data_IF_236198130033
#
_entry.id   IF_236198130033
#
_cell.length_a   1.000
_cell.length_b   1.000
_cell.length_c   1.000
_cell.angle_alpha   90.00
_cell.angle_beta   90.00
_cell.angle_gamma   90.00
#
_symmetry.space_group_name_H-M   'P 1'
#
loop_
_entity.id
_entity.type
_entity.pdbx_description
1 polymer ?
#
# COMPACT_ATOMS: atom_id res chain seq x y z
N UNK A 1 -58.39 -21.17 -40.72
CA UNK A 1 -56.93 -20.90 -39.89
C UNK A 1 -57.33 -18.94 -39.34
N UNK A 2 -56.49 -19.35 -37.85
CA UNK A 2 -56.78 -18.03 -37.51
C UNK A 2 -55.49 -18.39 -35.93
N UNK A 3 -54.89 -18.00 -35.94
CA UNK A 3 -53.86 -18.50 -34.94
C UNK A 3 -53.69 -16.23 -34.04
N UNK A 4 -54.22 -16.90 -33.04
CA UNK A 4 -54.38 -15.73 -31.95
C UNK A 4 -52.92 -15.59 -31.25
N UNK A 5 -52.25 -14.58 -31.69
CA UNK A 5 -51.27 -14.07 -31.21
C UNK A 5 -51.50 -13.64 -29.31
N UNK A 6 -51.11 -14.44 -28.61
CA UNK A 6 -51.03 -13.69 -26.81
C UNK A 6 -49.54 -12.66 -26.36
N UNK A 7 -49.48 -11.96 -26.39
CA UNK A 7 -48.35 -11.30 -26.04
C UNK A 7 -48.65 -10.88 -24.66
N UNK A 8 -47.79 -11.74 -23.93
CA UNK A 8 -47.32 -11.71 -22.24
C UNK A 8 -46.35 -10.42 -22.11
N UNK A 9 -46.98 -9.64 -21.64
CA UNK A 9 -46.19 -8.55 -21.30
C UNK A 9 -45.48 -8.89 -19.59
N UNK A 10 -44.28 -9.10 -19.73
CA UNK A 10 -43.65 -9.17 -18.03
C UNK A 10 -43.06 -7.93 -18.09
N UNK A 11 -43.89 -7.52 -16.74
CA UNK A 11 -42.97 -6.44 -15.92
C UNK A 11 -42.21 -6.47 -14.79
N UNK A 12 -40.91 -6.42 -15.16
CA UNK A 12 -39.82 -6.59 -14.23
C UNK A 12 -40.06 -5.59 -13.29
N UNK A 13 -40.45 -5.18 -11.90
CA UNK A 13 -40.24 -4.36 -11.19
C UNK A 13 -39.16 -4.98 -10.51
N UNK A 14 -37.73 -3.72 -10.33
CA UNK A 14 -36.52 -4.21 -9.99
C UNK A 14 -36.66 -2.86 -8.92
N UNK A 15 -36.69 -3.49 -7.45
CA UNK A 15 -36.62 -2.95 -6.41
C UNK A 15 -35.56 -2.40 -5.94
N UNK A 16 -35.09 -1.76 -6.50
CA UNK A 16 -33.33 -0.93 -6.15
C UNK A 16 -33.46 -0.79 -4.89
N UNK A 17 -32.97 -1.82 -3.87
CA UNK A 17 -32.54 -1.22 -2.22
C UNK A 17 -31.43 -0.37 -2.12
N UNK A 18 -31.15 1.07 -2.12
CA UNK A 18 -29.51 1.64 -2.10
C UNK A 18 -28.92 1.06 -1.50
N UNK A 19 -28.14 0.23 -2.12
CA UNK A 19 -26.51 0.02 -0.92
C UNK A 19 -25.63 0.82 -1.40
N UNK A 20 -25.61 1.81 -0.29
CA UNK A 20 -23.88 2.37 -0.12
C UNK A 20 -23.17 1.45 -0.34
N UNK A 21 -22.63 2.10 -1.34
CA UNK A 21 -21.49 1.60 -2.29
C UNK A 21 -20.09 2.20 -1.85
N UNK A 22 -19.43 1.49 -0.25
CA UNK A 22 -18.32 2.26 -0.05
C UNK A 22 -17.30 2.23 -2.02
N UNK A 23 -16.69 3.21 -1.88
CA UNK A 23 -16.09 2.90 -3.11
C UNK A 23 -14.82 2.51 -2.45
N UNK A 24 -14.37 1.55 -1.87
CA UNK A 24 -13.25 0.74 -1.41
C UNK A 24 -13.02 -0.07 -2.64
N UNK A 25 -11.61 0.11 -3.06
CA UNK A 25 -10.92 -0.48 -4.55
C UNK A 25 -9.95 -1.56 -3.54
N UNK A 26 -9.71 -2.60 -4.15
CA UNK A 26 -9.82 -3.99 -3.29
C UNK A 26 -7.91 -4.71 -4.29
N UNK A 27 -6.81 -4.31 -4.17
CA UNK A 27 -6.17 -5.03 -4.57
C UNK A 27 -6.02 -6.95 -3.81
N UNK A 28 -6.53 -7.85 -4.93
CA UNK A 28 -5.98 -9.14 -4.67
C UNK A 28 -4.62 -9.86 -5.28
N UNK A 29 -4.05 -10.22 -3.88
CA UNK A 29 -3.32 -10.82 -4.21
C UNK A 29 -3.24 -12.36 -4.27
N UNK A 30 -3.42 -13.34 -5.40
CA UNK A 30 -3.70 -15.08 -5.49
C UNK A 30 -2.56 -15.33 -5.33
N UNK A 31 -2.68 -17.04 -4.85
CA UNK A 31 -1.82 -17.81 -4.30
C UNK A 31 -0.81 -18.27 -5.47
N UNK A 32 -1.12 -18.13 -6.71
CA UNK A 32 -0.44 -18.16 -7.54
C UNK A 32 0.99 -17.25 -8.28
N UNK A 33 0.56 -16.00 -8.40
CA UNK A 33 1.23 -15.31 -8.61
C UNK A 33 1.71 -14.96 -7.62
N UNK A 34 2.08 -14.88 -5.44
CA UNK A 34 2.90 -14.81 -4.87
C UNK A 34 3.67 -15.93 -4.75
N UNK A 35 3.26 -17.25 -4.92
CA UNK A 35 4.00 -18.50 -5.40
C UNK A 35 4.72 -18.06 -6.23
N UNK A 36 4.99 -17.51 -7.35
CA UNK A 36 5.37 -17.11 -8.46
C UNK A 36 6.89 -15.78 -8.17
N UNK A 37 6.29 -15.16 -6.85
CA UNK A 37 6.83 -14.11 -6.81
C UNK A 37 8.09 -14.77 -5.67
N UNK A 38 8.09 -15.69 -4.69
CA UNK A 38 8.69 -16.52 -4.13
C UNK A 38 9.60 -17.60 -4.72
N UNK A 39 8.83 -18.18 -5.45
CA UNK A 39 9.92 -19.47 -6.54
C UNK A 39 10.69 -18.71 -7.39
N UNK A 40 10.65 -17.31 -7.52
CA UNK A 40 11.37 -16.51 -8.23
C UNK A 40 12.88 -15.95 -7.63
N UNK A 41 13.29 -16.34 -6.47
CA UNK A 41 13.92 -15.50 -5.22
C UNK A 41 15.35 -16.59 -5.78
N UNK A 42 16.55 -15.69 -5.76
CA UNK A 42 17.80 -16.11 -6.33
C UNK A 42 18.23 -17.11 -4.85
N UNK A 43 18.78 -18.23 -5.35
CA UNK A 43 19.54 -18.40 -4.13
C UNK A 43 20.39 -17.85 -3.25
N UNK A 44 20.55 -17.89 -1.94
CA UNK A 44 20.89 -16.82 -0.49
C UNK A 44 21.64 -17.65 -0.08
N UNK A 45 23.33 -17.50 -0.54
CA UNK A 45 24.39 -17.85 0.71
C UNK A 45 24.36 -17.26 2.30
N UNK A 46 25.15 -18.76 2.86
CA UNK A 46 25.05 -18.29 4.39
C UNK A 46 26.53 -19.13 4.55
N UNK A 47 27.47 -18.41 5.65
CA UNK A 47 29.18 -18.72 6.01
C UNK A 47 29.05 -18.17 7.99
N UNK A 48 29.86 -18.82 7.77
CA UNK A 48 30.61 -18.20 9.20
C UNK A 48 31.94 -19.17 8.75
N UNK A 49 33.52 -18.31 8.34
CA UNK A 49 34.42 -19.07 8.53
C UNK A 49 34.90 -19.66 9.55
N UNK A 50 35.55 -20.81 9.06
CA UNK A 50 35.79 -22.27 9.60
C UNK A 50 34.48 -23.18 10.59
N UNK A 51 33.26 -22.70 10.48
CA UNK A 51 32.07 -23.34 11.06
C UNK A 51 31.31 -24.32 10.16
N UNK A 52 30.84 -22.90 9.38
CA UNK A 52 29.69 -24.16 8.15
C UNK A 52 29.56 -22.53 6.64
N UNK A 53 29.44 -23.43 5.82
CA UNK A 53 28.81 -22.43 4.68
C UNK A 53 27.69 -23.37 4.00
N UNK A 54 26.87 -22.63 3.35
CA UNK A 54 25.63 -23.06 2.57
C UNK A 54 25.04 -22.08 1.59
N UNK A 55 23.80 -22.56 0.72
CA UNK A 55 22.84 -21.66 0.44
C UNK A 55 21.57 -22.21 0.85
N UNK A 56 20.55 -21.03 0.32
CA UNK A 56 19.13 -21.73 0.99
C UNK A 56 18.79 -21.47 -0.30
N UNK A 57 17.57 -21.85 -1.07
CA UNK A 57 17.11 -22.34 -2.61
C UNK A 57 15.88 -23.13 -2.19
N UNK A 58 15.43 -23.23 -3.37
CA UNK A 58 13.77 -23.79 -3.82
C UNK A 58 12.84 -22.77 -2.59
N UNK A 59 12.76 -21.78 -2.99
CA UNK A 59 11.40 -21.56 -2.05
C UNK A 59 9.92 -21.49 -2.78
N UNK A 60 9.24 -21.70 -1.96
CA UNK A 60 7.84 -22.29 -2.02
C UNK A 60 6.76 -21.52 -1.30
N UNK A 61 5.54 -21.08 -1.84
CA UNK A 61 4.70 -20.88 -1.08
C UNK A 61 3.99 -22.19 -0.49
N UNK A 62 3.46 -22.47 0.35
CA UNK A 62 3.67 -23.70 1.21
C UNK A 62 1.65 -23.49 1.44
N UNK A 63 1.32 -21.99 1.66
CA UNK A 63 -0.59 -21.73 2.09
C UNK A 63 -0.69 -20.41 2.62
N UNK A 64 -2.08 -20.19 2.67
CA UNK A 64 -2.46 -19.23 3.60
C UNK A 64 -2.91 -19.87 4.95
N UNK A 65 -2.82 -18.87 6.15
CA UNK A 65 -3.40 -19.16 6.92
C UNK A 65 -4.47 -17.80 7.32
N UNK A 66 -5.39 -17.76 6.94
CA UNK A 66 -6.64 -16.73 7.61
C UNK A 66 -6.81 -16.23 9.11
N UNK A 67 -6.69 -17.48 9.96
CA UNK A 67 -6.84 -17.67 11.24
C UNK A 67 -5.62 -17.23 11.80
N UNK A 68 -4.53 -17.20 11.25
CA UNK A 68 -3.16 -16.41 11.79
C UNK A 68 -2.97 -15.10 11.24
N UNK A 69 -3.78 -15.06 9.86
CA UNK A 69 -3.55 -13.38 8.96
C UNK A 69 -2.11 -13.26 8.61
N UNK A 70 -1.78 -14.75 8.28
CA UNK A 70 -0.20 -14.98 7.78
C UNK A 70 -0.32 -15.68 6.18
N UNK A 71 0.55 -15.99 5.85
CA UNK A 71 1.23 -16.83 4.11
C UNK A 71 2.48 -17.24 5.30
N UNK A 72 2.59 -19.08 4.85
CA UNK A 72 3.07 -19.92 5.13
C UNK A 72 4.24 -20.34 3.82
N UNK A 73 5.87 -19.46 3.90
CA UNK A 73 6.74 -20.21 2.98
C UNK A 73 7.31 -21.26 3.53
N UNK A 74 7.85 -21.82 2.63
CA UNK A 74 8.99 -22.79 2.67
C UNK A 74 9.97 -22.42 1.64
N UNK A 75 11.52 -23.00 2.43
CA UNK A 75 12.37 -23.04 1.70
C UNK A 75 13.60 -23.90 2.09
N UNK A 76 14.81 -24.54 1.20
CA UNK A 76 15.23 -25.90 1.77
C UNK A 76 16.69 -24.80 1.84
N UNK A 77 17.47 -24.98 2.79
CA UNK A 77 19.14 -24.86 3.49
C UNK A 77 19.68 -26.18 3.27
N UNK A 78 20.92 -25.67 1.97
CA UNK A 78 21.61 -26.94 2.11
C UNK A 78 22.80 -26.48 1.99
N UNK A 79 24.35 -27.41 2.83
CA UNK A 79 25.36 -26.77 3.23
C UNK A 79 26.73 -27.86 4.02
N UNK A 80 27.41 -27.48 4.36
CA UNK A 80 28.42 -27.93 4.92
C UNK A 80 28.92 -27.76 6.09
N UNK A 81 29.43 -28.34 6.92
CA UNK A 81 29.55 -27.84 8.12
C UNK A 81 31.33 -28.53 8.85
N UNK A 82 31.81 -27.79 9.75
CA UNK A 82 33.33 -28.44 9.94
C UNK A 82 33.10 -28.78 11.77
N UNK A 83 32.78 -30.23 11.95
CA UNK A 83 32.69 -30.17 13.40
C UNK A 83 34.13 -30.35 14.36
N UNK A 84 33.95 -29.93 15.30
CA UNK A 84 34.74 -29.43 16.46
C UNK A 84 35.82 -30.58 16.36
N UNK A 85 37.56 -30.41 16.82
CA UNK A 85 38.23 -31.24 16.72
C UNK A 85 38.05 -32.05 18.02
N UNK A 86 37.68 -32.12 18.79
CA UNK A 86 37.31 -32.71 20.20
C UNK A 86 36.29 -32.76 20.44
N UNK A 87 36.11 -34.63 20.56
CA UNK A 87 34.77 -35.04 20.94
C UNK A 87 34.37 -36.09 20.45
N UNK A 88 33.50 -37.35 20.60
CA UNK A 88 33.11 -39.01 20.06
C UNK A 88 33.04 -38.95 18.46
N UNK A 89 32.81 -38.09 17.91
CA UNK A 89 32.59 -37.65 16.45
C UNK A 89 33.84 -38.02 15.96
N UNK A 90 34.98 -37.89 16.16
CA UNK A 90 36.34 -37.50 15.40
C UNK A 90 36.64 -38.47 15.51
N UNK A 91 36.57 -39.72 16.25
CA UNK A 91 37.16 -40.92 16.16
C UNK A 91 36.10 -41.89 15.01
N UNK A 92 34.98 -41.32 14.89
CA UNK A 92 34.03 -42.38 14.10
C UNK A 92 34.46 -41.82 12.42
N UNK A 93 34.74 -40.37 12.60
CA UNK A 93 35.41 -39.66 11.27
C UNK A 93 36.61 -40.32 10.30
N UNK A 94 37.14 -41.42 11.24
CA UNK A 94 38.64 -41.53 10.50
C UNK A 94 37.99 -42.48 9.74
N UNK A 95 37.09 -43.35 9.85
CA UNK A 95 36.35 -44.65 9.36
C UNK A 95 34.92 -44.67 8.12
N UNK A 96 35.00 -42.81 7.81
CA UNK A 96 33.50 -43.20 6.46
C UNK A 96 34.15 -42.51 5.11
N UNK A 97 33.76 -43.28 4.22
CA UNK A 97 34.09 -42.77 2.92
C UNK A 97 33.79 -41.61 2.24
N UNK A 98 32.38 -41.08 2.66
CA UNK A 98 32.45 -39.87 2.19
C UNK A 98 33.04 -38.04 2.89
N UNK A 99 34.34 -38.30 2.81
CA UNK A 99 34.98 -37.82 3.44
C UNK A 99 36.07 -36.51 2.71
N UNK A 100 35.73 -35.53 2.52
CA UNK A 100 36.45 -34.58 2.07
C UNK A 100 36.98 -33.66 2.79
N UNK A 101 37.97 -33.23 2.98
CA UNK A 101 38.94 -32.42 4.02
C UNK A 101 38.13 -32.25 5.32
N UNK A 102 37.36 -33.09 5.98
CA UNK A 102 36.63 -32.63 7.44
C UNK A 102 35.43 -31.73 7.33
N UNK A 103 34.47 -31.83 6.17
CA UNK A 103 33.61 -31.18 6.52
C UNK A 103 32.42 -32.47 6.47
N UNK A 104 30.95 -31.56 7.11
CA UNK A 104 29.77 -33.02 6.62
C UNK A 104 28.97 -31.82 6.19
N UNK A 105 27.99 -32.03 4.85
CA UNK A 105 26.83 -32.04 4.45
C UNK A 105 25.81 -32.03 5.57
N UNK A 106 24.26 -31.55 5.29
CA UNK A 106 23.65 -31.30 6.34
C UNK A 106 22.74 -30.37 5.00
N UNK A 107 21.51 -30.71 5.21
CA UNK A 107 20.25 -30.16 4.55
C UNK A 107 19.01 -30.27 5.27
N UNK A 108 17.94 -29.31 5.27
CA UNK A 108 16.38 -28.90 6.38
C UNK A 108 15.76 -28.04 5.27
N UNK A 109 14.61 -28.27 5.44
CA UNK A 109 13.50 -27.30 5.11
C UNK A 109 13.32 -26.36 6.63
N UNK A 110 13.09 -24.95 6.33
CA UNK A 110 12.65 -23.95 6.74
C UNK A 110 11.29 -23.26 6.66
N UNK A 111 10.20 -22.99 7.47
CA UNK A 111 9.04 -23.06 7.77
C UNK A 111 9.22 -21.45 7.83
N UNK A 112 8.01 -20.29 6.89
CA UNK A 112 8.67 -19.30 7.78
C UNK A 112 6.86 -18.40 7.90
N UNK A 113 6.35 -17.78 8.85
CA UNK A 113 4.83 -17.12 8.48
C UNK A 113 5.33 -15.56 7.74
N UNK A 114 4.64 -14.60 6.82
CA UNK A 114 4.96 -13.89 6.08
C UNK A 114 3.43 -13.21 6.35
N UNK A 115 3.12 -12.29 7.54
CA UNK A 115 2.22 -11.60 7.50
C UNK A 115 2.50 -10.20 6.52
N UNK A 116 0.99 -9.50 6.29
CA UNK A 116 1.02 -7.85 5.65
C UNK A 116 0.54 -7.68 7.03
N UNK A 117 1.10 -6.04 7.13
CA UNK A 117 0.74 -5.00 8.00
C UNK A 117 1.06 -3.82 7.61
N UNK A 118 0.47 -2.69 7.94
CA UNK A 118 0.53 -1.38 7.20
C UNK A 118 1.94 -0.89 7.66
N UNK A 119 2.70 -0.43 7.01
CA UNK A 119 4.00 0.82 7.72
C UNK A 119 3.27 2.20 7.99
N UNK A 120 4.08 2.76 8.46
CA UNK A 120 4.36 4.16 9.22
C UNK A 120 3.32 5.10 8.41
N UNK A 121 3.83 4.98 7.01
CA UNK A 121 3.40 5.66 5.89
C UNK A 121 2.14 5.08 5.52
N UNK A 122 1.58 4.17 5.94
CA UNK A 122 -0.43 3.74 5.72
C UNK A 122 0.07 2.73 4.16
N UNK A 123 1.41 2.76 4.00
CA UNK A 123 1.36 1.19 2.59
C UNK A 123 1.72 -0.02 3.24
N UNK A 124 0.94 -0.60 2.48
CA UNK A 124 0.74 -2.22 2.58
C UNK A 124 2.61 -2.91 2.90
N UNK A 125 2.78 -3.79 3.78
CA UNK A 125 4.18 -3.94 4.11
C UNK A 125 4.03 -5.54 3.96
N UNK A 126 4.61 -6.66 3.48
CA UNK A 126 5.07 -7.70 4.01
C UNK A 126 6.11 -7.39 5.15
N UNK A 127 6.19 -8.66 5.97
CA UNK A 127 7.36 -8.72 7.36
C UNK A 127 6.93 -10.37 7.48
N UNK A 128 8.37 -10.54 6.95
CA UNK A 128 8.82 -12.09 7.23
C UNK A 128 9.14 -12.29 9.08
N UNK A 129 8.04 -13.42 9.77
CA UNK A 129 8.41 -13.71 10.90
C UNK A 129 8.79 -15.24 10.91
N UNK A 130 10.00 -15.68 11.21
CA UNK A 130 10.37 -17.35 10.92
C UNK A 130 9.72 -17.69 12.29
N UNK A 131 8.39 -18.86 11.65
CA UNK A 131 7.44 -19.00 12.89
C UNK A 131 8.36 -20.38 13.35
N UNK A 132 8.73 -21.70 13.15
CA UNK A 132 9.39 -22.85 13.36
C UNK A 132 10.71 -23.19 12.26
N UNK A 133 11.64 -23.65 12.89
CA UNK A 133 12.42 -24.55 11.73
C UNK A 133 12.08 -25.62 12.41
N UNK A 134 11.53 -26.66 11.98
CA UNK A 134 11.10 -27.84 11.35
C UNK A 134 11.97 -28.53 11.79
N UNK A 135 12.45 -29.35 12.42
CA UNK A 135 13.93 -30.26 12.39
C UNK A 135 13.66 -31.72 12.10
N UNK A 136 12.29 -31.60 11.36
CA UNK A 136 11.92 -33.26 10.44
C UNK A 136 12.65 -33.33 10.14
N UNK A 137 13.66 -33.36 9.45
CA UNK A 137 14.90 -33.79 8.32
C UNK A 137 15.77 -34.58 8.60
N UNK A 138 16.36 -34.36 10.39
CA UNK A 138 17.45 -35.07 10.95
C UNK A 138 17.35 -36.82 11.24
N UNK A 139 16.12 -37.33 10.30
CA UNK A 139 15.67 -38.72 10.41
C UNK A 139 17.08 -39.66 10.02
N UNK A 140 17.85 -38.77 9.52
CA UNK A 140 19.28 -39.51 8.39
C UNK A 140 20.23 -39.57 9.24
N UNK A 141 20.35 -38.32 9.98
CA UNK A 141 21.82 -38.10 10.55
C UNK A 141 21.54 -38.45 11.77
N UNK A 142 22.59 -39.38 11.81
CA UNK A 142 23.03 -39.96 13.12
C UNK A 142 22.88 -39.30 14.68
N UNK A 143 21.95 -39.32 15.72
CA UNK A 143 21.58 -38.48 16.45
C UNK A 143 22.63 -38.04 17.62
N UNK A 144 23.99 -38.31 17.13
CA UNK A 144 25.59 -37.25 17.75
C UNK A 144 25.40 -36.33 16.68
N UNK A 145 25.38 -36.19 15.59
CA UNK A 145 25.38 -35.25 14.47
C UNK A 145 23.80 -34.25 14.84
N UNK A 146 22.68 -34.82 15.25
CA UNK A 146 21.72 -33.85 15.29
C UNK A 146 21.71 -32.76 16.73
N UNK A 147 22.44 -33.25 17.64
CA UNK A 147 23.01 -32.64 18.84
C UNK A 147 23.81 -31.92 18.66
N UNK A 148 24.93 -32.17 17.85
CA UNK A 148 26.56 -31.00 17.40
C UNK A 148 25.51 -30.39 16.56
N UNK A 149 24.91 -30.27 15.90
CA UNK A 149 24.00 -29.28 14.53
C UNK A 149 23.23 -28.17 15.73
N UNK A 150 22.49 -29.00 16.18
CA UNK A 150 21.64 -28.33 17.01
C UNK A 150 22.33 -27.09 17.87
N UNK A 151 23.18 -26.98 18.39
CA UNK A 151 23.82 -25.89 19.37
C UNK A 151 24.64 -24.73 17.70
N UNK A 152 24.73 -25.00 16.68
CA UNK A 152 25.59 -24.71 15.44
C UNK A 152 24.46 -24.33 14.83
N UNK A 153 22.85 -24.86 14.51
CA UNK A 153 21.90 -24.72 13.85
C UNK A 153 20.86 -23.82 14.41
N UNK A 154 20.94 -23.08 15.87
CA UNK A 154 20.33 -22.31 15.88
C UNK A 154 20.95 -20.76 15.47
N UNK A 155 22.43 -20.65 15.58
CA UNK A 155 23.37 -19.79 14.73
C UNK A 155 23.02 -19.54 13.00
N UNK A 156 22.92 -20.99 12.83
CA UNK A 156 22.37 -21.22 10.88
C UNK A 156 21.24 -20.57 10.98
N UNK A 157 20.17 -21.06 11.60
CA UNK A 157 18.64 -20.59 11.51
C UNK A 157 18.88 -19.42 11.83
N UNK A 158 19.40 -18.65 13.13
CA UNK A 158 19.27 -16.70 13.06
C UNK A 158 19.66 -16.32 12.38
N UNK A 159 20.87 -16.97 11.41
CA UNK A 159 21.56 -16.11 10.10
C UNK A 159 21.00 -16.18 9.00
N UNK A 160 20.11 -16.82 8.92
CA UNK A 160 18.94 -17.47 7.68
C UNK A 160 17.90 -16.70 8.12
N UNK A 161 17.67 -16.37 9.37
CA UNK A 161 16.06 -15.69 9.97
C UNK A 161 16.56 -14.36 9.35
N UNK A 162 17.56 -14.06 10.02
CA UNK A 162 17.92 -12.54 10.14
C UNK A 162 18.38 -11.75 8.50
N UNK A 163 18.96 -12.86 8.01
CA UNK A 163 19.72 -12.47 6.89
C UNK A 163 18.93 -12.64 5.84
N UNK A 164 17.90 -13.60 5.45
CA UNK A 164 16.88 -14.15 4.85
C UNK A 164 15.24 -13.29 4.65
N UNK A 165 14.79 -12.94 6.12
CA UNK A 165 13.99 -12.36 6.23
C UNK A 165 14.05 -10.93 5.34
N UNK A 166 15.25 -10.53 5.54
CA UNK A 166 15.53 -9.22 4.50
C UNK A 166 15.32 -9.11 3.40
N UNK A 167 15.99 -10.33 2.31
CA UNK A 167 15.75 -10.67 1.00
C UNK A 167 14.75 -11.08 0.15
N UNK A 168 13.59 -11.51 0.98
CA UNK A 168 12.33 -12.11 0.76
C UNK A 168 11.37 -11.23 1.03
N UNK A 169 11.95 -10.41 2.59
CA UNK A 169 10.79 -8.82 2.57
C UNK A 169 11.08 -8.61 1.71
N UNK A 170 12.13 -7.79 1.05
CA UNK A 170 12.39 -6.81 0.07
C UNK A 170 11.92 -7.33 -1.14
N UNK A 171 12.24 -8.07 -1.59
CA UNK A 171 11.43 -8.59 -3.39
C UNK A 171 9.79 -8.96 -3.07
N UNK A 172 9.58 -9.12 -2.05
CA UNK A 172 7.81 -9.11 -1.74
C UNK A 172 7.21 -8.05 -1.59
N UNK A 173 8.19 -7.21 -0.79
CA UNK A 173 7.61 -5.68 -0.79
C UNK A 173 7.79 -4.51 -2.10
N UNK A 174 8.89 -5.02 -2.84
CA UNK A 174 8.72 -4.36 -4.30
C UNK A 174 7.72 -4.85 -5.16
N UNK A 175 7.32 -5.79 -5.23
CA UNK A 175 5.97 -6.42 -6.31
C UNK A 175 4.87 -5.89 -5.14
N UNK A 176 4.40 -5.65 -3.95
CA UNK A 176 3.45 -5.04 -3.37
C UNK A 176 3.54 -3.88 -3.71
N UNK A 177 4.92 -2.52 -3.76
CA UNK A 177 4.62 -1.51 -3.36
C UNK A 177 4.06 -0.72 -5.15
N UNK A 178 4.62 -1.92 -6.02
CA UNK A 178 4.40 -1.95 -7.66
C UNK A 178 3.35 -1.96 -8.01
N UNK A 179 2.18 -2.70 -7.46
CA UNK A 179 0.93 -2.86 -7.45
C UNK A 179 0.22 -1.98 -6.20
N UNK A 180 0.50 -1.77 -5.44
CA UNK A 180 -0.14 -0.35 -4.47
C UNK A 180 0.26 0.94 -4.88
N UNK A 181 1.26 1.47 -5.65
CA UNK A 181 1.38 2.30 -6.53
C UNK A 181 0.61 3.04 -7.03
N UNK A 182 -0.27 2.90 -7.66
CA UNK A 182 -1.68 3.10 -8.42
C UNK A 182 -2.69 3.38 -7.07
N UNK A 183 -2.44 2.90 -6.23
CA UNK A 183 -3.44 3.74 -4.92
C UNK A 183 -3.18 4.06 -4.14
N UNK A 184 -1.18 4.44 -3.64
CA UNK A 184 -1.01 5.47 -2.68
C UNK A 184 -1.11 6.73 -3.50
N UNK A 185 -1.62 7.00 -4.58
CA UNK A 185 -2.09 8.52 -4.94
C UNK A 185 -3.22 8.58 -5.06
N UNK A 186 -4.01 7.81 -4.11
CA UNK A 186 -5.52 8.15 -4.22
C UNK A 186 -6.46 7.41 -3.10
N UNK A 187 -5.98 6.31 -2.01
CA UNK A 187 -6.42 5.65 -1.72
C UNK A 187 -6.31 5.45 -0.24
N UNK A 188 -6.03 5.38 1.07
CA UNK A 188 -5.86 4.90 2.01
C UNK A 188 -5.97 3.51 2.46
N UNK A 189 -4.80 2.96 2.20
CA UNK A 189 -5.06 1.40 3.11
C UNK A 189 -5.61 1.08 4.37
N UNK A 190 -6.90 0.74 4.17
CA UNK A 190 -7.81 0.46 5.48
C UNK A 190 -7.94 -1.04 5.50
N UNK A 191 -7.40 -2.21 4.98
CA UNK A 191 -7.45 -3.16 5.72
C UNK A 191 -7.05 -4.29 5.14
N UNK A 192 -6.74 -5.59 5.39
CA UNK A 192 -6.22 -6.49 5.02
C UNK A 192 -7.09 -7.69 5.54
N UNK A 193 -7.51 -8.76 4.44
CA UNK A 193 -8.25 -9.75 4.39
C UNK A 193 -7.44 -10.71 3.97
N UNK A 194 -7.53 -12.40 4.73
CA UNK A 194 -6.98 -13.46 4.23
C UNK A 194 -7.83 -14.41 4.13
N UNK A 195 -7.91 -14.65 2.81
CA UNK A 195 -8.46 -15.91 2.39
C UNK A 195 -7.96 -17.57 2.27
N UNK A 196 -8.15 -18.62 1.72
CA UNK A 196 -7.28 -19.77 2.10
C UNK A 196 -6.49 -19.74 0.98
N UNK A 197 -6.90 -18.71 -0.43
CA UNK A 197 -5.96 -18.49 -1.78
C UNK A 197 -5.21 -17.70 -1.93
N UNK A 198 -5.64 -16.36 -1.16
CA UNK A 198 -5.30 -14.96 -1.45
C UNK A 198 -5.63 -14.12 0.05
N UNK A 199 -4.62 -13.00 -0.71
CA UNK A 199 -4.94 -12.00 0.66
C UNK A 199 -4.97 -10.72 -0.36
N UNK A 200 -6.26 -9.86 0.63
CA UNK A 200 -7.13 -8.97 -0.50
C UNK A 200 -6.67 -7.62 0.37
N UNK A 201 -5.88 -6.43 -0.13
CA UNK A 201 -5.68 -5.06 0.48
C UNK A 201 -6.80 -4.21 0.14
N UNK A 202 -7.74 -3.80 1.22
CA UNK A 202 -8.52 -2.61 0.98
C UNK A 202 -8.05 -1.18 0.88
N UNK A 203 -8.19 -0.87 -0.13
CA UNK A 203 -7.64 0.73 -0.15
C UNK A 203 -9.54 1.38 0.03
N UNK A 204 -9.40 2.38 0.79
CA UNK A 204 -10.59 3.15 0.56
C UNK A 204 -10.31 4.51 0.54
N UNK A 205 -10.73 4.82 -1.03
CA UNK A 205 -10.98 6.18 -1.30
C UNK A 205 -11.28 6.97 -0.87
N UNK A 206 -12.39 6.98 0.05
CA UNK A 206 -12.87 8.31 0.82
C UNK A 206 -12.49 8.64 2.05
N UNK A 207 -11.07 8.51 2.49
CA UNK A 207 -10.55 9.02 3.70
C UNK A 207 -10.84 10.45 4.24
N UNK A 208 -11.00 11.31 3.20
CA UNK A 208 -11.05 12.67 3.59
C UNK A 208 -13.05 12.88 3.75
N UNK A 209 -13.61 13.03 4.35
CA UNK A 209 -14.76 13.81 4.63
C UNK A 209 -14.78 14.63 3.70
N UNK A 210 -15.87 14.39 3.12
CA UNK A 210 -16.79 15.14 1.92
C UNK A 210 -17.78 16.26 3.40
N UNK A 211 -17.18 17.53 3.05
CA UNK A 211 -18.07 18.36 3.80
C UNK A 211 -19.40 19.45 2.68
N UNK A 212 -18.52 18.97 1.31
CA UNK A 212 -19.80 19.32 0.83
C UNK A 212 -19.44 19.54 -0.76
N UNK A 213 -19.80 20.91 -1.05
CA UNK A 213 -19.05 21.57 -2.56
C UNK A 213 -19.09 23.32 -2.45
N UNK A 214 -18.02 23.99 -2.58
CA UNK A 214 -18.11 25.42 -2.37
C UNK A 214 -18.66 26.74 -3.55
N UNK A 215 -18.83 25.39 -4.29
CA UNK A 215 -19.55 26.43 -5.94
C UNK A 215 -19.53 25.28 -7.03
N UNK A 216 -19.73 25.96 -8.58
CA UNK A 216 -19.33 24.93 -9.60
C UNK A 216 -18.70 25.94 -10.10
N UNK A 217 -17.53 24.84 -10.86
CA UNK A 217 -16.69 25.71 -11.84
C UNK A 217 -16.33 24.09 -13.59
N UNK A 218 -15.64 24.76 -14.26
CA UNK A 218 -15.53 23.90 -15.41
C UNK A 218 -14.58 22.89 -15.33
N UNK A 219 -14.36 21.24 -15.43
CA UNK A 219 -13.33 20.81 -15.73
C UNK A 219 -12.89 20.45 -16.72
N UNK A 220 -13.06 21.41 -18.13
CA UNK A 220 -12.15 21.84 -19.47
C UNK A 220 -11.69 23.20 -19.63
N UNK A 221 -11.12 23.56 -20.08
CA UNK A 221 -11.14 25.14 -20.36
C UNK A 221 -12.36 25.51 -21.25
N UNK A 222 -12.69 26.84 -21.53
CA UNK A 222 -13.92 27.73 -22.26
C UNK A 222 -13.72 28.97 -22.26
N UNK A 223 -13.55 29.48 -22.91
CA UNK A 223 -14.40 31.23 -23.08
C UNK A 223 -14.88 31.29 -21.95
N UNK A 224 -14.06 32.55 -21.45
CA UNK A 224 -14.63 33.46 -20.20
C UNK A 224 -14.24 32.63 -18.46
N UNK A 225 -13.55 31.66 -18.90
CA UNK A 225 -12.79 30.67 -17.18
C UNK A 225 -10.91 30.63 -17.35
N UNK A 226 -10.68 30.94 -16.27
CA UNK A 226 -9.16 30.56 -15.85
C UNK A 226 -8.93 29.45 -15.61
N UNK A 227 -7.77 29.00 -15.46
CA UNK A 227 -7.41 27.94 -15.07
C UNK A 227 -7.02 28.42 -13.56
N UNK A 228 -7.55 27.26 -12.62
CA UNK A 228 -7.62 27.45 -11.28
C UNK A 228 -6.11 26.18 -11.19
N UNK A 229 -5.06 26.88 -10.54
CA UNK A 229 -3.95 26.27 -10.50
C UNK A 229 -3.76 25.66 -8.89
N UNK A 230 -3.16 24.28 -9.02
CA UNK A 230 -3.71 23.59 -7.02
C UNK A 230 -1.76 23.50 -7.28
N UNK A 231 -1.28 23.82 -5.69
CA UNK A 231 0.25 23.93 -5.16
C UNK A 231 0.28 23.08 -3.74
N UNK A 232 1.01 22.13 -3.69
CA UNK A 232 1.08 21.78 -2.65
C UNK A 232 2.78 22.17 -1.47
N UNK A 233 2.29 22.80 -0.26
CA UNK A 233 3.02 22.79 0.07
C UNK A 233 3.91 21.76 0.76
N UNK A 234 5.24 21.27 0.09
CA UNK A 234 6.06 20.19 0.69
C UNK A 234 6.32 20.06 2.09
N UNK A 235 6.07 21.04 3.33
CA UNK A 235 6.47 21.06 4.31
C UNK A 235 5.01 20.87 5.22
N UNK A 236 3.75 21.17 4.76
CA UNK A 236 2.76 20.28 5.37
C UNK A 236 1.83 19.55 4.48
N UNK A 237 1.88 19.92 3.03
CA UNK A 237 1.03 19.24 2.84
C UNK A 237 -0.34 19.73 2.26
N UNK A 238 -0.06 21.45 2.37
CA UNK A 238 -1.58 21.85 2.58
C UNK A 238 -1.58 22.27 0.82
N UNK A 239 -2.67 22.17 0.47
CA UNK A 239 -2.81 23.00 -1.29
C UNK A 239 -3.45 24.33 -0.88
N UNK A 240 -3.19 25.02 -2.23
CA UNK A 240 -3.37 26.26 -2.27
C UNK A 240 -3.62 26.58 -3.18
N UNK A 241 -4.84 27.02 -4.37
CA UNK A 241 -5.67 27.01 -5.23
C UNK A 241 -5.43 28.36 -5.47
N UNK A 242 -4.79 28.86 -6.79
CA UNK A 242 -4.48 30.50 -7.30
C UNK A 242 -4.57 30.43 -8.98
N UNK A 243 -5.25 31.73 -9.18
CA UNK A 243 -4.86 31.96 -10.89
C UNK A 243 -3.69 32.33 -11.40
N UNK A 244 -3.01 31.72 -10.41
CA UNK A 244 -1.30 32.39 -11.12
C UNK A 244 -0.53 30.71 -11.21
N UNK A 245 0.00 30.97 -12.77
CA UNK A 245 0.54 29.96 -12.74
C UNK A 245 1.80 29.80 -12.24
N UNK A 246 2.73 30.40 -11.24
CA UNK A 246 3.56 30.53 -10.78
C UNK A 246 3.26 31.52 -8.90
N UNK A 247 4.37 30.96 -7.78
CA UNK A 247 4.10 31.22 -7.00
C UNK A 247 5.86 31.78 -6.54
N UNK A 248 5.48 32.95 -5.54
CA UNK A 248 7.05 33.71 -5.30
C UNK A 248 7.48 33.19 -4.19
N UNK A 249 7.46 31.75 -4.45
CA UNK A 249 8.90 30.86 -3.30
C UNK A 249 8.89 30.00 -3.73
N UNK A 250 9.61 29.93 -5.05
CA UNK A 250 10.39 28.69 -5.68
C UNK A 250 11.41 27.50 -4.52
N UNK A 251 10.89 26.28 -4.16
CA UNK A 251 10.97 25.52 -3.77
C UNK A 251 10.42 25.02 -2.14
N UNK A 252 9.46 25.62 -2.35
CA UNK A 252 8.61 25.52 -0.52
C UNK A 252 6.97 24.72 -1.92
N UNK A 253 6.92 25.20 -2.56
CA UNK A 253 5.67 24.61 -3.30
C UNK A 253 5.91 23.54 -4.60
N UNK A 254 5.67 22.82 -4.66
CA UNK A 254 5.02 22.10 -5.97
C UNK A 254 3.86 22.11 -6.93
N UNK A 255 4.24 21.91 -8.31
CA UNK A 255 2.95 22.14 -9.11
C UNK A 255 2.05 21.29 -9.00
N UNK A 256 1.32 21.52 -8.96
CA UNK A 256 -0.09 19.45 -8.56
C UNK A 256 -0.81 19.65 -9.40
N UNK A 257 -0.58 20.99 -11.07
CA UNK A 257 -1.61 21.07 -11.94
C UNK A 257 -2.49 21.69 -11.84
N UNK A 258 -3.77 21.53 -12.69
CA UNK A 258 -5.10 22.39 -12.90
C UNK A 258 -6.17 21.70 -11.91
N UNK A 259 -6.86 22.55 -11.31
CA UNK A 259 -7.74 22.02 -10.34
C UNK A 259 -9.12 21.76 -11.31
N UNK A 260 -9.13 22.94 -12.19
CA UNK A 260 -10.34 22.97 -12.77
C UNK A 260 -10.22 24.72 -13.52
N UNK A 261 -11.04 24.67 -13.90
CA UNK A 261 -11.87 26.08 -14.71
C UNK A 261 -12.42 27.24 -13.59
N UNK A 262 -12.23 28.36 -13.36
CA UNK A 262 -12.99 29.29 -12.60
C UNK A 262 -13.76 30.54 -13.83
N UNK A 263 -15.19 30.91 -13.33
CA UNK A 263 -15.72 31.94 -13.98
C UNK A 263 -14.84 33.61 -13.98
N UNK A 264 -14.79 34.40 -14.75
CA UNK A 264 -14.06 35.58 -14.83
C UNK A 264 -14.96 35.83 -13.94
N UNK A 265 -14.40 36.72 -13.18
CA UNK A 265 -15.30 37.86 -12.18
C UNK A 265 -16.40 39.11 -12.83
N UNK A 266 -16.51 39.00 -14.11
CA UNK A 266 -17.49 39.99 -15.09
C UNK A 266 -18.53 38.98 -15.29
N UNK A 267 -18.56 37.58 -14.75
CA UNK A 267 -19.15 36.75 -15.52
C UNK A 267 -20.83 36.77 -14.12
N UNK A 268 -22.09 37.44 -14.52
CA UNK A 268 -22.97 37.69 -13.61
C UNK A 268 -23.42 36.64 -12.83
N UNK A 269 -23.00 35.59 -12.92
CA UNK A 269 -23.18 34.05 -12.02
C UNK A 269 -22.07 33.78 -11.51
N UNK A 270 -21.32 34.96 -11.71
CA UNK A 270 -19.71 34.57 -10.51
C UNK A 270 -19.78 34.95 -9.26
N UNK A 271 -19.60 33.67 -8.06
CA UNK A 271 -19.56 34.64 -6.41
C UNK A 271 -18.20 34.38 -6.25
N UNK A 272 -17.71 34.95 -5.01
CA UNK A 272 -16.27 34.97 -4.81
C UNK A 272 -16.37 33.61 -3.87
N UNK A 273 -14.95 33.30 -4.26
CA UNK A 273 -14.34 32.10 -2.80
C UNK A 273 -13.27 32.82 -2.09
N UNK A 274 -13.44 33.13 -0.54
CA UNK A 274 -12.68 33.59 0.18
C UNK A 274 -11.37 32.71 0.54
N UNK A 275 -10.52 33.12 0.74
CA UNK A 275 -9.28 32.38 1.02
C UNK A 275 -8.82 32.68 2.68
N UNK A 276 -8.43 31.70 3.15
CA UNK A 276 -8.33 31.81 4.74
C UNK A 276 -6.63 30.97 4.92
N UNK A 277 -5.87 31.44 5.42
CA UNK A 277 -4.60 31.19 4.95
C UNK A 277 -4.31 30.20 6.87
N UNK A 278 -4.07 29.19 7.10
CA UNK A 278 -4.04 28.97 8.71
C UNK A 278 -2.27 28.89 8.67
N UNK A 279 -1.79 27.93 9.31
CA UNK A 279 -0.58 27.64 9.98
C UNK A 279 -0.13 26.37 9.13
N UNK A 280 -0.79 25.24 8.80
CA UNK A 280 -0.80 24.29 8.29
C UNK A 280 -1.73 24.19 7.15
N UNK A 281 -2.29 24.83 7.03
CA UNK A 281 -3.88 24.38 6.36
C UNK A 281 -4.37 26.00 5.53
N UNK A 282 -4.94 25.45 3.97
CA UNK A 282 -5.91 26.90 3.32
C UNK A 282 -6.91 26.37 3.07
N UNK A 283 -8.37 27.22 3.58
CA UNK A 283 -9.48 27.37 4.12
C UNK A 283 -10.17 27.82 3.18
N UNK A 284 -11.19 27.31 2.11
CA UNK A 284 -11.75 28.15 1.02
C UNK A 284 -13.62 28.34 1.23
N UNK A 285 -13.83 29.39 1.35
CA UNK A 285 -15.65 29.24 1.38
C UNK A 285 -16.13 30.25 0.81
N UNK A 286 -17.40 29.96 0.00
CA UNK A 286 -18.15 31.11 -0.37
C UNK A 286 -19.22 32.31 0.71
N UNK A 287 -18.78 31.71 1.90
CA UNK A 287 -19.74 32.11 2.92
C UNK A 287 -19.12 31.91 3.99
N UNK A 288 -18.07 33.46 4.13
CA UNK A 288 -17.11 33.33 5.62
C UNK A 288 -17.96 33.29 6.76
N UNK A 289 -19.03 34.19 6.73
CA UNK A 289 -20.05 34.76 7.91
C UNK A 289 -20.50 33.43 8.73
N UNK A 290 -20.94 32.35 7.75
CA UNK A 290 -21.72 31.07 8.85
C UNK A 290 -21.18 29.92 8.69
N UNK A 291 -19.85 30.04 8.34
CA UNK A 291 -18.32 29.28 8.32
C UNK A 291 -17.69 29.16 10.19
N UNK A 292 -17.34 28.07 10.66
CA UNK A 292 -16.75 28.25 11.82
C UNK A 292 -14.98 28.83 11.71
N UNK A 293 -14.49 29.54 10.98
CA UNK A 293 -13.54 29.81 10.72
C UNK A 293 -12.85 30.49 12.51
N UNK A 294 -11.62 29.86 12.69
CA UNK A 294 -11.42 30.30 14.25
C UNK A 294 -10.25 31.03 13.54
N UNK A 295 -10.17 32.91 14.42
CA UNK A 295 -9.68 33.89 13.86
C UNK A 295 -8.35 33.64 14.31
N UNK A 296 -8.19 32.56 15.34
CA UNK A 296 -6.44 32.24 15.99
C UNK A 296 -5.77 31.56 14.85
N UNK A 297 -6.63 30.56 14.16
CA UNK A 297 -5.89 29.49 13.48
C UNK A 297 -5.94 29.90 11.96
N UNK A 298 -6.58 30.92 11.44
CA UNK A 298 -7.10 31.41 9.97
C UNK A 298 -6.50 32.87 10.21
N UNK A 299 -5.59 33.30 9.16
CA UNK A 299 -5.85 34.60 8.62
C UNK A 299 -6.72 34.94 7.38
N UNK A 300 -7.58 35.78 7.33
CA UNK A 300 -8.06 36.05 6.05
C UNK A 300 -7.06 36.89 4.70
N UNK A 301 -7.03 36.06 3.36
CA UNK A 301 -6.77 36.49 2.51
C UNK A 301 -7.37 37.34 1.44
N UNK A 302 -8.52 37.32 1.89
CA UNK A 302 -9.67 38.15 0.62
C UNK A 302 -9.97 37.10 -0.07
N UNK A 303 -10.52 37.70 -1.52
CA UNK A 303 -11.11 37.07 -2.63
C UNK A 303 -10.26 36.26 -3.21
N UNK A 304 -10.36 34.59 -3.31
CA UNK A 304 -9.34 34.26 -4.25
C UNK A 304 -9.16 34.21 -5.43
N UNK A 305 -10.57 33.53 -5.65
CA UNK A 305 -11.12 33.53 -7.42
C UNK A 305 -12.58 33.54 -6.92
N UNK A 306 -13.73 33.19 -8.22
CA UNK A 306 -15.04 33.06 -8.27
C UNK A 306 -15.14 31.67 -8.94
N UNK A 307 -16.42 31.47 -8.05
CA UNK A 307 -17.00 29.89 -8.72
C UNK A 307 -18.87 30.75 -8.92
N UNK A 308 -19.20 29.40 -9.72
CA UNK A 308 -20.15 29.53 -10.38
C UNK A 308 -21.51 29.56 -8.60
N UNK A 309 -22.76 29.88 -8.84
CA UNK A 309 -23.25 30.18 -7.63
C UNK A 309 -24.31 28.72 -7.85
N UNK A 310 -24.69 28.50 -9.55
CA UNK A 310 -25.58 27.61 -10.06
C UNK A 310 -25.04 27.29 -10.94
N UNK A 311 -25.39 25.53 -11.24
CA UNK A 311 -24.86 24.86 -12.12
C UNK A 311 -24.96 25.39 -13.60
N UNK A 312 -24.41 26.01 -14.46
CA UNK A 312 -24.44 26.06 -15.96
C UNK A 312 -23.95 25.15 -16.95
N UNK A 313 -24.41 25.16 -17.77
CA UNK A 313 -23.49 23.91 -19.22
C UNK A 313 -22.25 23.78 -19.00
N UNK A 314 -21.97 22.77 -18.55
CA UNK A 314 -20.58 21.66 -18.71
C UNK A 314 -19.94 21.65 -16.95
N UNK A 315 -20.41 23.02 -16.22
CA UNK A 315 -20.00 23.18 -15.06
C UNK A 315 -20.51 22.12 -13.82
N UNK A 316 -19.26 21.72 -13.08
CA UNK A 316 -19.35 20.65 -12.37
C UNK A 316 -19.49 21.32 -10.57
N UNK A 317 -19.66 20.59 -9.67
CA UNK A 317 -19.29 21.22 -8.04
C UNK A 317 -17.90 20.89 -8.21
N UNK A 318 -17.34 21.96 -7.31
CA UNK A 318 -16.24 21.86 -6.62
C UNK A 318 -16.17 21.72 -5.42
N UNK A 319 -15.63 20.43 -5.08
CA UNK A 319 -16.30 19.56 -3.57
C UNK A 319 -14.85 19.87 -2.66
N UNK A 320 -15.67 20.09 -1.61
CA UNK A 320 -14.31 20.26 -0.23
C UNK A 320 -14.07 19.67 0.42
N UNK A 321 -13.76 18.58 0.58
CA UNK A 321 -12.98 17.47 1.58
C UNK A 321 -11.81 17.88 2.81
N UNK A 322 -11.89 17.13 4.18
CA UNK A 322 -11.15 17.28 5.25
C UNK A 322 -10.63 16.03 5.89
N UNK A 323 -9.26 16.14 5.89
CA UNK A 323 -8.18 15.44 6.27
C UNK A 323 -8.43 15.50 7.72
N UNK A 324 -9.16 14.54 8.39
CA UNK A 324 -9.59 14.78 10.23
C UNK A 324 -7.68 14.34 11.00
N UNK A 325 -6.94 13.17 10.26
CA UNK A 325 -5.80 13.84 11.20
C UNK A 325 -4.64 14.16 10.67
N UNK A 326 -4.71 15.14 9.59
CA UNK A 326 -3.22 15.97 9.39
C UNK A 326 -4.63 17.36 9.67
N UNK A 327 -5.64 17.57 9.62
CA UNK A 327 -5.86 18.88 10.08
C UNK A 327 -6.29 19.94 8.44
N UNK A 328 -6.27 19.29 7.41
CA UNK A 328 -5.81 19.98 5.91
C UNK A 328 -7.22 19.73 5.41
N UNK A 329 -7.79 20.75 4.51
CA UNK A 329 -9.09 20.96 3.55
C UNK A 329 -8.13 20.63 2.18
N UNK A 330 -9.07 19.86 1.38
CA UNK A 330 -8.56 19.44 -0.47
C UNK A 330 -9.93 20.10 -1.20
N UNK A 331 -9.85 20.29 -2.47
CA UNK A 331 -10.63 20.60 -3.74
C UNK A 331 -10.63 19.88 -4.21
N UNK A 332 -11.58 19.64 -5.48
CA UNK A 332 -11.43 19.15 -6.31
C UNK A 332 -13.09 19.14 -7.03
N UNK A 333 -13.00 18.80 -8.37
CA UNK A 333 -13.95 18.55 -9.30
C UNK A 333 -14.19 16.85 -9.16
N UNK A 334 -13.97 16.18 -8.63
CA UNK A 334 -14.04 14.79 -8.15
C UNK A 334 -15.28 14.75 -7.07
N UNK A 335 -16.40 14.05 -7.73
CA UNK A 335 -17.08 13.28 -6.13
C UNK A 335 -16.59 12.54 -5.22
N UNK A 336 -15.55 11.82 -5.46
CA UNK A 336 -14.54 11.18 -4.61
C UNK A 336 -13.85 11.34 -4.05
N UNK A 337 -12.74 12.17 -4.69
CA UNK A 337 -11.54 12.71 -4.43
C UNK A 337 -10.83 11.80 -4.93
N UNK A 338 -10.71 11.01 -6.17
CA UNK A 338 -10.34 9.95 -6.64
C UNK A 338 -8.93 10.58 -7.21
N UNK A 339 -8.34 11.71 -6.97
CA UNK A 339 -7.00 12.31 -7.56
C UNK A 339 -6.58 13.14 -6.61
N UNK A 340 -6.83 12.61 -5.21
CA UNK A 340 -6.23 13.71 -4.31
C UNK A 340 -4.86 13.79 -4.08
N UNK A 341 -3.58 13.49 -4.81
CA UNK A 341 -2.30 13.46 -4.32
C UNK A 341 -1.42 14.05 -3.78
#
# INVERSE_FOLDING_TARGET
MAHRFCRLVVVFAIAAVPCKAKAATEIRLEKDFLAGVVEKLPPSPFEKAGQYRGSVHSYRLAGFDPKRRSLLAAFTAEGEFQPPASGPISERVSRSKDHTDGWRKFRFEIKASVNVEAGMDGSPRFKVDVDEVKRTELEGVAGLLAKLLGKRFDEIATQVVDGKAAAVNQQLNAEIMKRAAAFKDYGVFCGIDYAVDSVVLRFDLTRLKREGFVGYVFPEPRPGASALHRWVDMRTGAHRYTLSPSLESPGRYISDGIAGYVPDASDPAAKPLYAFRGRIDNFYTPDPQHEMIRPRLFRAEGVAFNVLAEPKDGAVPFYRFFDERRGLHFYTVHPHAEFAK
#
